data_IF_602459008409
#
_entry.id   IF_602459008409
#
_cell.length_a   1.000
_cell.length_b   1.000
_cell.length_c   1.000
_cell.angle_alpha   90.00
_cell.angle_beta   90.00
_cell.angle_gamma   90.00
#
_symmetry.space_group_name_H-M   'P 1'
#
loop_
_entity.id
_entity.type
_entity.pdbx_description
1 polymer ?
#
# COMPACT_ATOMS: atom_id res chain seq x y z
N UNK A 1 -0.63 35.45 19.46
CA UNK A 1 -1.69 34.75 18.80
C UNK A 1 -0.93 33.90 18.13
N UNK A 2 -0.58 32.62 18.48
CA UNK A 2 0.09 31.49 17.77
C UNK A 2 -0.52 31.02 16.63
N UNK A 3 0.07 30.76 15.23
CA UNK A 3 -0.99 30.55 14.32
C UNK A 3 -0.21 28.99 14.40
N UNK A 4 -1.72 28.04 14.52
CA UNK A 4 -1.44 26.89 14.49
C UNK A 4 -1.17 26.85 13.07
N UNK A 5 -0.63 25.73 12.69
CA UNK A 5 -0.14 25.35 11.11
C UNK A 5 -0.79 23.84 11.26
N UNK A 6 -1.91 23.68 10.76
CA UNK A 6 -2.75 22.45 10.03
C UNK A 6 -1.79 21.49 9.72
N UNK A 7 -1.06 20.12 9.16
CA UNK A 7 -0.46 20.22 8.43
C UNK A 7 -1.15 18.37 7.69
N UNK A 8 -1.94 18.41 6.93
CA UNK A 8 -2.84 17.12 6.99
C UNK A 8 -1.73 16.00 5.98
N UNK A 9 -1.65 14.96 6.18
CA UNK A 9 -1.37 13.90 5.17
C UNK A 9 -1.27 13.46 4.89
N UNK A 10 -1.81 13.59 3.79
CA UNK A 10 -2.63 13.60 2.19
C UNK A 10 -1.79 12.45 1.58
N UNK A 11 -2.39 11.29 1.52
CA UNK A 11 -1.94 10.05 0.46
C UNK A 11 -2.58 9.33 -0.42
N UNK A 12 -2.06 10.35 -1.40
CA UNK A 12 -2.87 10.23 -2.58
C UNK A 12 -2.20 8.69 -3.15
N UNK A 13 -3.02 8.06 -3.69
CA UNK A 13 -2.77 6.72 -4.02
C UNK A 13 -3.40 6.49 -5.65
N UNK A 14 -2.43 7.13 -6.36
CA UNK A 14 -3.36 6.93 -7.66
C UNK A 14 -3.02 5.19 -7.88
N UNK A 15 -3.51 4.55 -8.01
CA UNK A 15 -3.24 2.60 -8.54
C UNK A 15 -3.43 2.51 -9.47
N UNK A 16 -2.96 2.64 -10.72
CA UNK A 16 -2.35 2.27 -12.49
C UNK A 16 -2.88 0.66 -11.74
N UNK A 17 -3.56 -0.10 -12.53
CA UNK A 17 -3.72 -1.41 -12.33
C UNK A 17 -2.57 -2.03 -13.38
N UNK A 18 -2.17 -3.28 -12.17
CA UNK A 18 -2.14 -4.75 -12.97
C UNK A 18 -2.02 -5.87 -12.46
N UNK A 19 -3.03 -6.62 -12.73
CA UNK A 19 -3.14 -7.72 -11.52
C UNK A 19 -2.24 -8.67 -11.43
N UNK A 20 -1.70 -9.16 -10.22
CA UNK A 20 -0.66 -10.57 -9.84
C UNK A 20 -1.07 -10.78 -8.66
N UNK A 21 -2.26 -11.84 -9.00
CA UNK A 21 -2.39 -12.76 -7.39
C UNK A 21 -1.30 -13.03 -6.59
N UNK A 22 -0.97 -11.83 -5.85
CA UNK A 22 -0.09 -12.67 -4.72
C UNK A 22 -0.91 -13.46 -3.89
N UNK A 23 -0.29 -14.88 -2.93
CA UNK A 23 -0.98 -14.58 -1.67
C UNK A 23 -1.22 -13.99 -0.83
N UNK A 24 -2.61 -12.82 -0.66
CA UNK A 24 -2.67 -12.38 0.64
C UNK A 24 -2.23 -13.04 1.92
N UNK A 25 -1.12 -13.01 2.36
CA UNK A 25 -0.78 -13.05 4.31
C UNK A 25 -2.22 -11.94 4.29
N UNK A 26 -3.55 -12.37 5.00
CA UNK A 26 -4.60 -11.54 5.31
C UNK A 26 -3.59 -10.67 6.36
N UNK A 27 -3.33 -9.26 6.41
CA UNK A 27 -2.68 -8.62 7.64
C UNK A 27 -3.91 -8.95 8.93
N UNK A 28 -3.29 -9.49 9.95
CA UNK A 28 -4.31 -9.98 10.68
C UNK A 28 -4.36 -8.77 11.85
N UNK A 29 -5.27 -7.86 11.82
CA UNK A 29 -5.55 -6.74 12.78
C UNK A 29 -4.67 -6.90 13.76
N UNK A 30 -3.82 -6.54 14.31
CA UNK A 30 -3.13 -6.54 15.35
C UNK A 30 -3.70 -5.26 16.78
N UNK A 31 -5.01 -5.52 16.57
CA UNK A 31 -6.18 -4.56 18.06
C UNK A 31 -5.93 -3.32 18.16
N UNK A 32 -5.52 -2.73 17.07
CA UNK A 32 -4.80 -0.91 17.05
C UNK A 32 -5.87 -0.58 15.97
N UNK A 33 -6.51 0.38 16.35
CA UNK A 33 -7.14 1.27 14.77
C UNK A 33 -6.64 1.62 13.62
N UNK A 34 -5.36 1.87 13.29
CA UNK A 34 -4.59 2.02 12.40
C UNK A 34 -4.54 -0.09 11.80
N UNK A 35 -4.41 -1.16 12.76
CA UNK A 35 -4.62 -2.45 11.97
C UNK A 35 -6.30 -2.68 11.26
N UNK A 36 -7.38 -2.18 12.11
CA UNK A 36 -7.99 -2.29 11.62
C UNK A 36 -8.37 -1.41 10.43
N UNK A 37 -8.12 0.06 10.06
CA UNK A 37 -7.79 0.58 9.31
C UNK A 37 -6.99 -0.39 7.90
N UNK A 38 -6.04 -0.94 8.12
CA UNK A 38 -5.02 -1.33 7.00
C UNK A 38 -6.25 -2.98 6.59
N UNK A 39 -6.68 -3.45 7.60
CA UNK A 39 -7.64 -4.82 7.00
C UNK A 39 -8.64 -4.25 6.04
N UNK A 40 -9.27 -3.22 6.70
CA UNK A 40 -10.73 -2.43 5.89
C UNK A 40 -10.44 -2.35 4.00
N UNK A 41 -8.72 -1.46 3.95
CA UNK A 41 -7.74 -1.20 3.09
C UNK A 41 -7.39 -2.86 2.19
N UNK A 42 -7.23 -3.04 2.72
CA UNK A 42 -6.90 -4.98 2.06
C UNK A 42 -8.07 -5.60 1.90
N UNK A 43 -8.98 -5.80 2.82
CA UNK A 43 -10.33 -6.56 2.72
C UNK A 43 -11.40 -6.05 2.26
N UNK A 44 -11.75 -4.87 2.63
CA UNK A 44 -13.16 -3.88 2.08
C UNK A 44 -13.44 -3.57 3.59
N UNK A 45 -14.08 -2.27 3.17
CA UNK A 45 -14.65 -1.41 4.16
C UNK A 45 -16.07 -2.35 4.86
N UNK A 46 -16.69 -2.17 6.13
CA UNK A 46 -18.23 -2.07 6.27
C UNK A 46 -18.88 -1.68 5.51
N UNK A 47 -19.89 -1.32 5.52
CA UNK A 47 -21.14 -1.05 4.83
C UNK A 47 -21.75 0.30 5.26
N UNK A 48 -21.56 0.40 6.25
CA UNK A 48 -21.66 1.43 7.58
C UNK A 48 -20.57 2.55 7.51
N UNK A 49 -19.20 2.27 6.98
CA UNK A 49 -18.25 3.35 7.23
C UNK A 49 -17.89 4.09 6.05
N UNK A 50 -17.77 5.23 6.25
CA UNK A 50 -17.57 6.81 5.57
C UNK A 50 -16.65 6.79 4.83
N UNK A 51 -16.10 7.27 6.26
CA UNK A 51 -14.27 7.91 6.38
C UNK A 51 -13.65 7.37 7.44
N UNK A 52 -12.66 7.28 7.57
CA UNK A 52 -11.33 7.37 8.81
C UNK A 52 -10.71 8.41 8.48
N UNK A 53 -10.65 9.42 9.37
CA UNK A 53 -9.32 10.28 9.92
C UNK A 53 -8.55 10.22 11.16
N UNK A 54 -7.71 10.86 10.78
CA UNK A 54 -6.43 10.72 12.31
C UNK A 54 -7.17 12.59 12.87
N UNK A 55 -7.46 12.94 13.70
CA UNK A 55 -7.32 14.11 14.27
C UNK A 55 -5.47 14.25 15.00
N UNK A 56 -4.57 15.10 14.31
CA UNK A 56 -3.37 14.87 14.60
C UNK A 56 -2.87 15.40 16.08
N UNK A 57 -3.46 16.47 16.83
CA UNK A 57 -3.47 17.08 17.86
C UNK A 57 -3.76 15.86 19.16
N UNK A 58 -4.86 15.06 18.85
CA UNK A 58 -5.74 14.26 20.14
C UNK A 58 -5.24 12.78 19.64
N UNK A 59 -4.24 12.41 18.94
CA UNK A 59 -3.83 10.83 18.55
C UNK A 59 -4.97 9.97 18.74
N UNK A 60 -6.08 10.80 18.28
CA UNK A 60 -8.17 10.11 18.02
C UNK A 60 -8.12 10.06 16.59
N UNK A 61 -8.50 8.85 16.30
CA UNK A 61 -9.35 8.62 14.89
C UNK A 61 -10.58 8.79 14.87
N UNK A 62 -11.13 9.74 14.09
CA UNK A 62 -12.56 9.80 14.13
C UNK A 62 -12.57 8.80 12.91
N UNK A 63 -14.06 7.88 13.00
CA UNK A 63 -14.85 7.27 12.27
C UNK A 63 -16.00 7.71 11.80
N UNK A 64 -16.27 7.96 10.50
CA UNK A 64 -17.37 8.76 9.73
C UNK A 64 -18.44 7.32 9.91
N UNK A 65 -19.67 7.00 10.76
CA UNK A 65 -20.63 5.80 10.30
C UNK A 65 -22.07 6.98 9.45
N UNK A 66 -22.29 5.65 8.25
CA UNK A 66 -23.74 6.19 8.13
C UNK A 66 -25.08 5.27 8.83
N UNK A 67 -25.41 6.35 9.37
CA UNK A 67 -26.39 5.48 10.39
C UNK A 67 -25.85 5.47 11.89
N UNK A 68 -25.16 6.64 12.32
CA UNK A 68 -24.32 6.79 13.12
C UNK A 68 -24.85 6.36 14.48
N UNK A 69 -25.61 4.95 15.32
CA UNK A 69 -26.47 4.37 15.99
C UNK A 69 -25.07 3.82 17.46
N UNK A 70 -25.65 3.60 18.04
CA UNK A 70 -24.99 2.74 19.48
C UNK A 70 -24.64 1.57 19.07
N UNK A 71 -25.67 0.81 18.00
CA UNK A 71 -25.41 -0.65 17.56
C UNK A 71 -24.06 -0.55 16.71
N UNK A 72 -24.20 0.31 15.48
CA UNK A 72 -23.34 0.48 15.11
C UNK A 72 -21.35 0.80 15.60
N UNK A 73 -21.94 1.88 16.33
CA UNK A 73 -20.21 2.02 17.34
C UNK A 73 -19.98 0.72 17.92
N UNK A 74 -20.83 0.31 18.54
CA UNK A 74 -19.98 -1.10 19.69
C UNK A 74 -19.78 -2.19 18.57
N UNK A 75 -20.59 -2.77 17.24
CA UNK A 75 -19.57 -3.17 16.49
C UNK A 75 -18.48 -3.14 15.57
N UNK A 76 -18.21 -1.51 15.57
CA UNK A 76 -16.36 -1.46 15.42
C UNK A 76 -15.65 -1.54 16.41
N UNK A 77 -16.21 -0.77 17.61
CA UNK A 77 -15.56 -1.54 18.71
C UNK A 77 -15.41 -2.67 19.32
N UNK A 78 -15.98 -3.72 18.70
CA UNK A 78 -15.79 -4.70 19.44
C UNK A 78 -15.00 -5.49 18.63
N UNK A 79 -14.30 -4.66 17.53
CA UNK A 79 -13.07 -5.50 17.25
C UNK A 79 -11.60 -4.78 17.26
N UNK A 80 -11.91 -3.54 18.10
CA UNK A 80 -10.46 -2.96 18.89
C UNK A 80 -10.59 -3.19 20.31
N UNK A 81 -9.82 -4.05 20.33
CA UNK A 81 -9.67 -4.42 22.13
C UNK A 81 -8.77 -2.94 22.79
N UNK A 82 -8.41 -1.64 22.07
CA UNK A 82 -7.97 -0.64 23.10
C UNK A 82 -8.77 0.94 21.93
N UNK A 83 -10.11 1.18 22.63
CA UNK A 83 -10.97 1.76 21.92
C UNK A 83 -10.56 3.39 22.46
N UNK A 84 -10.04 3.82 23.21
CA UNK A 84 -9.82 4.57 24.13
C UNK A 84 -9.47 5.71 23.23
N UNK A 85 -9.18 6.04 21.99
CA UNK A 85 -8.55 7.08 21.28
C UNK A 85 -9.23 6.67 19.43
N UNK A 86 -11.17 6.15 19.68
CA UNK A 86 -11.90 6.70 18.73
C UNK A 86 -13.23 7.30 18.90
N UNK A 87 -13.56 8.19 18.49
CA UNK A 87 -14.55 8.82 18.05
C UNK A 87 -15.62 8.41 16.97
N UNK A 88 -16.93 8.89 16.88
CA UNK A 88 -17.57 8.71 15.99
C UNK A 88 -18.07 9.84 15.19
N UNK A 89 -18.49 9.93 14.19
CA UNK A 89 -19.17 11.14 13.32
C UNK A 89 -20.12 10.39 12.55
N UNK A 90 -21.06 11.29 12.11
CA UNK A 90 -22.25 11.37 10.98
C UNK A 90 -21.55 10.87 9.84
N UNK A 91 -21.55 10.41 8.75
CA UNK A 91 -21.39 10.39 7.34
C UNK A 91 -22.91 10.24 6.58
N UNK A 92 -22.54 10.99 5.57
CA UNK A 92 -23.81 11.24 4.63
C UNK A 92 -23.50 9.83 3.80
N UNK A 93 -22.57 9.48 3.51
CA UNK A 93 -22.24 8.46 2.28
C UNK A 93 -21.22 7.37 3.17
N UNK A 94 -21.41 5.59 2.54
CA UNK A 94 -20.51 5.06 2.98
C UNK A 94 -19.30 5.22 1.81
N UNK A 95 -18.29 4.80 2.67
CA UNK A 95 -16.85 4.57 1.46
C UNK A 95 -17.08 3.51 0.02
N UNK A 96 -18.18 2.12 0.60
CA UNK A 96 -18.32 1.17 -0.49
C UNK A 96 -19.41 1.46 -1.72
N UNK A 97 -20.28 2.35 -0.93
CA UNK A 97 -21.16 3.49 -1.92
C UNK A 97 -20.19 4.74 -2.90
N UNK A 98 -19.50 5.27 -2.30
CA UNK A 98 -18.84 6.26 -2.95
C UNK A 98 -17.40 5.57 -3.88
N UNK A 99 -17.10 3.82 -3.35
CA UNK A 99 -16.53 3.11 -4.46
C UNK A 99 -16.90 2.92 -5.94
N UNK A 100 -18.28 2.26 -5.07
CA UNK A 100 -19.34 2.17 -6.67
C UNK A 100 -19.21 3.78 -7.85
N UNK A 101 -19.55 4.39 -7.21
CA UNK A 101 -19.38 6.09 -8.28
C UNK A 101 -18.12 5.97 -8.99
N UNK A 102 -17.00 6.10 -8.37
CA UNK A 102 -15.91 6.17 -8.48
C UNK A 102 -15.30 5.30 -9.53
N UNK A 103 -16.09 3.77 -9.56
CA UNK A 103 -15.71 2.94 -10.54
C UNK A 103 -16.53 3.45 -11.89
N UNK A 104 -17.76 4.09 -11.72
CA UNK A 104 -18.77 4.29 -12.93
C UNK A 104 -18.06 5.79 -13.47
N UNK A 105 -17.52 6.76 -12.65
CA UNK A 105 -17.10 7.67 -13.18
C UNK A 105 -15.21 7.56 -13.85
N UNK A 106 -15.02 6.47 -13.36
CA UNK A 106 -13.57 5.72 -13.56
C UNK A 106 -13.52 5.64 -14.74
N UNK A 107 -14.73 4.94 -15.87
CA UNK A 107 -14.74 4.85 -16.90
C UNK A 107 -14.67 6.08 -18.01
N UNK A 108 -15.16 7.09 -17.57
CA UNK A 108 -14.83 8.33 -18.17
C UNK A 108 -13.30 8.91 -18.57
N UNK A 109 -12.35 8.24 -17.52
CA UNK A 109 -10.91 8.78 -17.52
C UNK A 109 -10.53 7.63 -18.32
N UNK A 110 -11.21 6.58 -18.50
CA UNK A 110 -10.39 5.96 -19.68
C UNK A 110 -10.59 6.16 -21.00
N UNK A 111 -11.33 6.97 -21.29
CA UNK A 111 -12.16 7.38 -22.69
C UNK A 111 -11.21 8.62 -23.00
N UNK A 112 -10.17 8.53 -23.88
CA UNK A 112 -9.40 9.49 -24.45
C UNK A 112 -9.71 10.31 -25.58
N UNK A 113 -11.04 10.43 -25.66
CA UNK A 113 -12.20 11.20 -26.58
C UNK A 113 -12.87 12.07 -25.39
N UNK A 114 -12.93 12.12 -23.93
CA UNK A 114 -13.23 12.96 -22.91
C UNK A 114 -12.38 14.01 -22.29
N UNK A 115 -12.79 14.81 -21.70
CA UNK A 115 -11.93 15.98 -21.33
C UNK A 115 -12.17 16.01 -19.96
N UNK A 116 -12.02 14.92 -19.52
CA UNK A 116 -12.15 13.79 -18.19
C UNK A 116 -10.08 13.22 -18.04
N UNK A 117 -9.69 13.94 -17.26
CA UNK A 117 -8.09 13.68 -16.73
C UNK A 117 -8.14 12.32 -15.69
N UNK A 118 -8.81 12.52 -14.23
CA UNK A 118 -8.77 11.95 -13.18
C UNK A 118 -9.99 11.50 -12.30
N UNK A 119 -9.82 10.33 -11.92
CA UNK A 119 -11.23 10.47 -10.57
C UNK A 119 -10.29 9.81 -10.04
N UNK A 120 -10.88 10.30 -8.72
CA UNK A 120 -9.99 9.91 -7.68
C UNK A 120 -11.42 9.73 -6.12
N UNK A 121 -11.02 8.85 -4.83
CA UNK A 121 -11.78 9.42 -3.65
C UNK A 121 -11.05 10.50 -3.09
N UNK A 122 -11.35 11.31 -2.44
CA UNK A 122 -10.55 12.29 -1.18
C UNK A 122 -11.52 13.33 -0.40
N UNK A 123 -10.67 14.00 -0.22
CA UNK A 123 -11.28 15.49 0.30
C UNK A 123 -10.90 16.41 -0.78
N UNK A 124 -11.44 17.46 -0.47
CA UNK A 124 -10.90 18.61 -0.82
C UNK A 124 -10.29 19.59 -0.71
N UNK A 125 -9.02 20.20 -1.34
CA UNK A 125 -8.43 21.24 -1.23
C UNK A 125 -8.59 22.83 -2.26
N UNK A 126 -8.63 23.58 -0.57
CA UNK A 126 -9.05 25.08 -1.35
C UNK A 126 -7.79 25.62 -0.03
N UNK A 127 -6.96 26.37 -1.33
CA UNK A 127 -5.93 27.17 -0.96
C UNK A 127 -4.71 26.65 -0.42
N UNK A 128 -4.77 25.14 -0.61
CA UNK A 128 -3.57 24.75 -0.28
C UNK A 128 -3.80 23.83 0.96
N UNK A 129 -5.19 24.25 2.01
CA UNK A 129 -5.55 23.84 3.08
C UNK A 129 -6.35 22.42 2.40
N UNK A 130 -6.16 20.98 3.13
CA UNK A 130 -7.28 19.84 2.75
C UNK A 130 -8.34 20.15 4.11
N UNK A 131 -9.53 20.32 3.49
CA UNK A 131 -10.90 20.26 3.76
C UNK A 131 -11.78 19.26 3.51
N UNK A 132 -12.32 17.96 3.89
CA UNK A 132 -13.41 17.52 3.89
C UNK A 132 -14.79 18.02 3.33
N UNK A 133 -15.55 17.41 3.03
CA UNK A 133 -16.80 17.45 2.66
C UNK A 133 -18.12 17.51 3.95
N UNK A 134 -18.86 17.73 3.49
CA UNK A 134 -20.21 18.12 4.63
C UNK A 134 -19.71 19.12 5.87
N UNK A 135 -20.79 18.94 6.59
CA UNK A 135 -20.38 19.45 7.82
C UNK A 135 -19.73 19.60 8.72
N UNK A 136 -18.99 18.60 9.25
CA UNK A 136 -17.76 18.00 9.91
C UNK A 136 -16.37 18.58 9.51
N UNK A 137 -16.66 18.47 7.73
CA UNK A 137 -15.30 18.89 7.34
C UNK A 137 -14.32 17.79 6.85
N UNK A 138 -14.91 16.53 7.07
CA UNK A 138 -14.05 15.21 7.46
C UNK A 138 -15.04 14.35 6.20
N UNK A 139 -15.75 14.52 5.85
CA UNK A 139 -16.61 13.83 4.72
C UNK A 139 -15.90 13.35 3.13
N UNK A 140 -15.50 12.49 2.72
CA UNK A 140 -14.79 12.02 1.23
C UNK A 140 -16.03 12.31 0.26
N UNK A 141 -15.08 12.46 -0.83
CA UNK A 141 -16.47 12.51 -2.22
C UNK A 141 -15.45 12.35 -3.34
N UNK A 142 -16.15 11.97 -4.35
CA UNK A 142 -15.51 11.12 -5.54
C UNK A 142 -15.16 12.58 -6.26
N UNK A 143 -14.01 12.58 -6.45
CA UNK A 143 -13.26 14.27 -6.85
C UNK A 143 -12.91 13.53 -8.64
N UNK A 144 -12.69 14.64 -9.43
CA UNK A 144 -13.24 14.44 -10.73
C UNK A 144 -12.12 15.82 -11.42
N UNK A 145 -11.51 15.56 -12.10
CA UNK A 145 -10.54 16.31 -12.18
C UNK A 145 -10.89 16.28 -14.48
N UNK A 146 -11.46 17.64 -14.50
CA UNK A 146 -11.86 18.03 -15.88
C UNK A 146 -11.31 19.34 -16.36
N UNK A 147 -11.16 19.48 -17.63
CA UNK A 147 -10.21 20.25 -18.51
C UNK A 147 -11.54 21.51 -18.26
N UNK A 148 -10.58 22.89 -17.81
CA UNK A 148 -11.29 23.98 -17.11
C UNK A 148 -12.86 24.46 -18.17
N UNK A 149 -12.55 24.36 -19.77
CA UNK A 149 -13.78 24.69 -20.33
C UNK A 149 -14.71 24.17 -20.10
N UNK A 150 -14.98 22.61 -20.12
CA UNK A 150 -15.67 21.56 -19.67
C UNK A 150 -16.29 21.76 -18.66
N UNK A 151 -15.58 22.11 -17.58
CA UNK A 151 -15.71 22.00 -15.78
C UNK A 151 -17.26 22.08 -15.55
N UNK A 152 -17.96 23.29 -16.13
CA UNK A 152 -19.06 23.45 -16.04
C UNK A 152 -20.85 22.10 -16.30
N UNK A 153 -20.04 21.98 -17.56
CA UNK A 153 -20.81 20.95 -18.58
C UNK A 153 -21.40 19.95 -17.35
N UNK A 154 -20.14 19.55 -17.14
CA UNK A 154 -19.39 18.02 -16.58
C UNK A 154 -20.07 18.23 -15.13
N UNK A 155 -20.00 19.18 -14.33
CA UNK A 155 -20.65 19.72 -12.94
C UNK A 155 -22.54 18.97 -13.11
N UNK A 156 -22.70 19.82 -14.18
CA UNK A 156 -24.24 19.84 -14.31
C UNK A 156 -24.67 18.25 -14.57
N UNK A 157 -23.55 17.57 -15.24
CA UNK A 157 -23.94 16.22 -15.78
C UNK A 157 -23.96 15.23 -14.74
N UNK A 158 -22.70 15.32 -13.98
CA UNK A 158 -22.62 14.27 -12.67
C UNK A 158 -23.28 15.03 -11.45
N UNK A 159 -23.43 16.29 -11.02
CA UNK A 159 -24.67 16.60 -9.95
C UNK A 159 -26.00 16.05 -10.36
N UNK A 160 -26.30 16.28 -11.67
CA UNK A 160 -27.83 15.42 -12.18
C UNK A 160 -27.87 13.67 -11.71
N UNK A 161 -26.41 12.95 -12.12
CA UNK A 161 -26.89 11.88 -12.17
C UNK A 161 -26.26 11.36 -10.52
N UNK A 162 -25.18 11.77 -9.81
CA UNK A 162 -24.73 11.11 -8.72
C UNK A 162 -25.12 12.10 -7.84
N UNK A 163 -25.37 13.21 -7.53
CA UNK A 163 -25.88 14.63 -6.53
C UNK A 163 -24.08 14.65 -6.05
N UNK A 164 -23.97 15.14 -5.10
CA UNK A 164 -23.00 15.69 -4.29
C UNK A 164 -22.61 14.85 -3.93
N UNK A 165 -22.46 13.60 -4.80
CA UNK A 165 -21.23 12.06 -4.48
C UNK A 165 -20.30 12.73 -5.00
N UNK A 166 -20.71 13.13 -6.42
CA UNK A 166 -18.84 13.94 -6.96
C UNK A 166 -18.90 15.13 -6.96
N UNK A 167 -17.75 15.59 -6.94
CA UNK A 167 -16.99 17.04 -6.90
C UNK A 167 -16.18 17.06 -7.79
N UNK A 168 -16.10 18.45 -8.85
CA UNK A 168 -15.57 18.46 -10.01
C UNK A 168 -14.39 19.46 -9.61
N UNK A 169 -13.19 19.25 -10.38
CA UNK A 169 -12.14 19.85 -9.76
C UNK A 169 -11.90 20.14 -11.64
N UNK A 170 -11.45 21.84 -11.60
CA UNK A 170 -10.87 22.10 -13.26
C UNK A 170 -9.48 22.08 -12.98
N UNK A 171 -9.08 21.04 -13.78
CA UNK A 171 -7.62 20.43 -13.50
C UNK A 171 -7.01 20.82 -14.96
N UNK A 172 -6.21 21.02 -15.61
CA UNK A 172 -5.44 21.36 -16.56
C UNK A 172 -4.33 20.18 -17.17
N UNK A 173 -4.93 19.69 -18.42
CA UNK A 173 -3.54 18.38 -18.41
C UNK A 173 -2.80 17.99 -17.83
N UNK A 174 -2.52 16.44 -16.82
CA UNK A 174 -1.29 16.40 -16.28
C UNK A 174 -0.25 16.57 -17.40
N UNK A 175 0.85 17.05 -17.09
CA UNK A 175 2.07 17.14 -17.58
C UNK A 175 2.98 15.99 -17.72
N UNK A 176 2.51 15.18 -19.08
CA UNK A 176 3.22 13.93 -19.12
C UNK A 176 4.61 14.16 -19.16
N UNK A 177 5.35 13.95 -18.39
CA UNK A 177 7.04 14.02 -18.50
C UNK A 177 7.35 13.14 -19.14
N UNK A 178 7.29 12.25 -20.42
CA UNK A 178 7.74 11.84 -21.23
C UNK A 178 8.92 12.44 -22.03
N UNK A 179 9.20 13.60 -22.10
CA UNK A 179 10.77 13.74 -22.89
C UNK A 179 11.13 14.35 -20.90
N UNK A 180 11.84 13.80 -20.93
CA UNK A 180 12.97 14.01 -19.83
C UNK A 180 14.01 14.70 -20.74
N UNK A 181 13.58 15.63 -21.04
CA UNK A 181 14.48 16.93 -20.84
C UNK A 181 14.97 17.51 -19.70
N UNK A 182 16.62 16.98 -19.70
CA UNK A 182 17.18 17.03 -18.46
C UNK A 182 16.75 18.70 -17.65
N UNK A 183 15.84 18.93 -16.68
CA UNK A 183 15.62 20.20 -16.13
C UNK A 183 16.67 20.07 -15.05
N UNK A 184 17.76 21.21 -15.40
CA UNK A 184 18.82 21.80 -14.60
C UNK A 184 18.42 21.76 -12.90
N UNK A 185 19.28 20.88 -12.24
CA UNK A 185 18.86 20.47 -11.00
C UNK A 185 18.88 22.44 -10.33
N UNK A 186 17.45 22.32 -9.67
CA UNK A 186 17.60 24.00 -8.63
C UNK A 186 18.25 23.56 -7.69
N UNK A 187 19.07 23.99 -6.85
CA UNK A 187 19.94 23.44 -5.56
C UNK A 187 18.68 23.20 -4.48
N UNK A 188 17.94 22.19 -3.66
CA UNK A 188 17.42 21.97 -2.66
C UNK A 188 18.17 21.02 -1.50
N UNK A 189 18.32 21.72 -0.70
CA UNK A 189 18.96 20.84 0.76
C UNK A 189 19.41 19.68 1.05
N UNK A 190 17.37 18.49 0.75
CA UNK A 190 17.11 17.89 1.53
C UNK A 190 17.63 16.23 0.71
N UNK A 191 18.18 15.98 -0.48
CA UNK A 191 18.94 15.12 -0.90
C UNK A 191 19.20 13.92 -0.66
N UNK A 192 20.36 14.47 0.70
CA UNK A 192 20.69 13.61 1.56
C UNK A 192 20.11 12.66 2.25
N UNK A 193 19.09 13.29 2.81
CA UNK A 193 17.77 12.64 3.52
C UNK A 193 17.48 11.35 2.48
N UNK A 194 16.93 11.50 1.29
CA UNK A 194 16.44 10.35 0.51
C UNK A 194 17.92 9.37 0.25
N UNK A 195 18.81 9.55 0.56
CA UNK A 195 19.83 8.63 0.40
C UNK A 195 20.25 8.17 1.77
N UNK A 196 19.99 8.92 2.18
CA UNK A 196 20.22 8.30 3.82
C UNK A 196 19.26 7.22 3.87
N UNK A 197 17.71 7.79 4.32
CA UNK A 197 16.75 6.30 4.08
C UNK A 197 16.83 5.45 2.96
N UNK A 198 17.08 5.47 1.79
CA UNK A 198 17.30 4.10 0.96
C UNK A 198 18.66 3.06 1.40
N UNK A 199 19.07 4.18 2.18
CA UNK A 199 20.60 3.01 2.69
C UNK A 199 20.16 2.42 3.59
N UNK A 200 19.31 3.14 4.87
CA UNK A 200 18.78 2.49 5.55
C UNK A 200 17.66 1.62 5.63
N UNK A 201 16.64 1.72 4.57
CA UNK A 201 15.99 0.68 3.72
C UNK A 201 16.78 -0.38 3.54
N UNK A 202 18.13 -0.15 2.86
CA UNK A 202 18.62 -1.54 2.65
C UNK A 202 19.33 -2.33 3.76
N UNK A 203 19.65 -1.32 4.72
CA UNK A 203 20.45 -2.35 6.20
C UNK A 203 19.47 -2.94 6.36
N UNK A 204 18.38 -2.50 6.61
CA UNK A 204 17.05 -2.92 7.36
C UNK A 204 16.62 -4.41 6.58
N UNK A 205 16.65 -4.36 5.34
CA UNK A 205 15.95 -5.48 4.83
C UNK A 205 17.09 -6.35 5.01
N UNK A 206 18.46 -6.18 4.53
CA UNK A 206 19.72 -7.10 4.99
C UNK A 206 19.70 -7.68 5.87
N UNK A 207 19.04 -6.34 7.04
CA UNK A 207 18.93 -7.14 8.37
C UNK A 207 18.24 -8.20 8.60
N UNK A 208 16.89 -8.28 8.33
CA UNK A 208 15.60 -8.65 8.12
C UNK A 208 15.59 -10.13 7.79
N UNK A 209 16.45 -10.12 6.19
CA UNK A 209 17.01 -11.08 5.83
C UNK A 209 17.59 -12.47 6.63
N UNK A 210 18.61 -11.51 7.63
CA UNK A 210 19.74 -12.19 8.04
C UNK A 210 19.02 -12.84 9.47
N UNK A 211 17.84 -11.93 10.04
CA UNK A 211 17.69 -12.48 11.28
C UNK A 211 16.60 -13.32 11.09
N UNK A 212 15.58 -13.64 10.41
CA UNK A 212 14.93 -14.68 9.64
C UNK A 212 15.23 -16.07 9.38
N UNK A 213 16.44 -16.17 8.80
CA UNK A 213 17.32 -17.57 9.11
C UNK A 213 17.08 -18.11 7.59
N UNK A 214 16.91 -17.19 6.44
CA UNK A 214 16.61 -17.72 5.27
C UNK A 214 17.45 -18.61 4.41
N UNK A 215 17.44 -19.81 5.21
CA UNK A 215 18.11 -20.99 3.95
C UNK A 215 17.84 -20.97 2.83
N UNK A 216 18.77 -20.50 2.34
CA UNK A 216 18.47 -20.58 0.05
C UNK A 216 18.55 -22.13 0.52
N UNK A 217 17.22 -22.51 0.02
CA UNK A 217 17.40 -24.27 -0.17
C UNK A 217 17.64 -24.23 -1.71
N UNK A 218 19.10 -24.33 -1.92
CA UNK A 218 19.60 -25.15 -3.08
C UNK A 218 18.75 -26.68 -3.36
N UNK A 219 18.56 -26.42 -4.57
CA UNK A 219 17.51 -27.75 -4.70
C UNK A 219 19.13 -28.44 -5.56
N UNK A 220 19.53 -29.60 -5.40
CA UNK A 220 20.32 -30.49 -6.27
C UNK A 220 19.63 -31.34 -7.47
N UNK A 221 20.23 -31.49 -8.16
CA UNK A 221 19.73 -31.74 -9.41
C UNK A 221 18.68 -33.10 -9.83
N UNK A 222 18.65 -33.85 -8.26
CA UNK A 222 17.66 -34.99 -8.51
C UNK A 222 16.15 -34.44 -7.48
N UNK A 223 15.61 -33.41 -7.29
CA UNK A 223 15.07 -32.96 -7.27
C UNK A 223 14.69 -33.12 -5.57
N UNK A 224 15.59 -33.39 -4.85
CA UNK A 224 15.60 -33.06 -2.88
C UNK A 224 15.68 -32.10 -2.08
N UNK A 225 14.88 -31.55 -1.59
CA UNK A 225 15.45 -30.06 -0.85
C UNK A 225 16.17 -30.77 0.30
N UNK A 226 17.37 -30.43 0.35
CA UNK A 226 18.80 -30.27 1.39
C UNK A 226 18.42 -29.30 2.45
N UNK A 227 18.05 -28.97 3.38
CA UNK A 227 18.02 -28.13 4.60
C UNK A 227 19.78 -28.45 5.40
N UNK A 228 20.91 -27.42 4.97
CA UNK A 228 22.46 -27.95 5.32
C UNK A 228 21.85 -28.16 6.98
N UNK A 229 22.10 -29.13 7.09
CA UNK A 229 23.83 -29.21 8.56
C UNK A 229 23.61 -30.74 8.95
N UNK A 230 23.77 -31.54 7.93
CA UNK A 230 24.62 -32.65 8.34
C UNK A 230 25.75 -32.98 7.52
N UNK A 231 27.18 -33.53 8.82
CA UNK A 231 28.10 -33.63 8.56
C UNK A 231 27.77 -34.89 7.60
N UNK A 232 28.57 -35.08 6.79
CA UNK A 232 27.97 -36.28 5.97
C UNK A 232 29.04 -37.31 6.07
N UNK A 233 28.87 -38.82 6.57
CA UNK A 233 29.56 -39.68 6.79
C UNK A 233 30.29 -40.32 5.94
N UNK A 234 31.59 -40.85 6.36
CA UNK A 234 32.56 -41.27 5.26
C UNK A 234 31.77 -42.13 4.56
N UNK A 235 30.84 -42.92 4.75
CA UNK A 235 30.18 -44.08 3.88
C UNK A 235 29.07 -43.21 2.59
N UNK A 236 28.58 -42.77 3.52
CA UNK A 236 27.48 -41.98 2.67
C UNK A 236 28.17 -40.89 1.92
N UNK A 237 29.73 -40.13 1.72
CA UNK A 237 30.30 -39.79 0.64
C UNK A 237 30.69 -40.97 -0.23
N UNK A 238 31.33 -42.50 -0.03
CA UNK A 238 31.77 -43.28 -0.55
C UNK A 238 30.68 -44.02 -1.65
N UNK A 239 29.47 -44.03 -0.75
CA UNK A 239 28.39 -44.41 -1.81
C UNK A 239 27.65 -43.68 -3.44
N UNK A 240 28.00 -42.43 -2.53
CA UNK A 240 27.48 -41.44 -3.57
C UNK A 240 28.66 -40.98 -4.80
N UNK A 241 29.33 -41.27 -4.63
CA UNK A 241 31.17 -41.66 -5.54
C UNK A 241 30.81 -43.04 -6.30
N UNK A 242 30.25 -43.90 -5.78
CA UNK A 242 30.35 -44.99 -6.94
C UNK A 242 29.11 -45.13 -7.22
N UNK A 243 27.73 -44.46 -6.66
CA UNK A 243 26.72 -43.69 -7.88
C UNK A 243 26.45 -43.25 -8.76
N UNK A 244 27.94 -42.33 -8.85
CA UNK A 244 28.08 -41.10 -10.10
C UNK A 244 28.32 -42.08 -11.19
N UNK A 245 27.67 -42.01 -12.30
CA UNK A 245 27.72 -42.51 -13.92
C UNK A 245 28.89 -42.29 -14.59
N UNK A 246 29.68 -41.35 -13.77
CA UNK A 246 31.14 -40.43 -14.16
C UNK A 246 32.28 -41.32 -13.20
N UNK A 247 32.62 -42.21 -13.74
CA UNK A 247 34.02 -42.68 -12.93
C UNK A 247 35.08 -41.73 -12.82
N UNK A 248 35.38 -40.82 -11.15
CA UNK A 248 36.40 -40.01 -11.22
C UNK A 248 37.83 -40.43 -11.11
N UNK A 249 38.96 -40.35 -12.00
CA UNK A 249 40.15 -40.70 -12.02
C UNK A 249 40.38 -40.94 -10.30
N UNK A 250 41.57 -41.94 -9.99
CA UNK A 250 41.43 -42.49 -8.75
C UNK A 250 42.73 -41.08 -7.94
N UNK A 251 43.27 -40.52 -8.85
CA UNK A 251 44.01 -39.49 -7.90
C UNK A 251 42.99 -38.36 -7.21
N UNK A 252 41.96 -37.70 -8.15
CA UNK A 252 40.53 -37.09 -7.90
C UNK A 252 40.23 -37.61 -6.56
N UNK A 253 39.83 -38.99 -6.36
CA UNK A 253 39.30 -39.50 -5.38
C UNK A 253 39.91 -39.07 -4.07
N UNK A 254 41.48 -39.70 -3.98
CA UNK A 254 42.11 -40.01 -3.00
C UNK A 254 41.71 -38.37 -2.42
N UNK A 255 42.44 -37.29 -3.54
CA UNK A 255 42.02 -35.63 -2.73
C UNK A 255 41.04 -35.73 -2.20
N UNK A 256 40.04 -36.20 -2.53
CA UNK A 256 38.81 -35.76 -2.14
C UNK A 256 38.51 -36.23 -0.72
N UNK A 257 39.45 -37.34 -0.23
CA UNK A 257 39.07 -37.96 0.66
C UNK A 257 39.87 -37.66 1.45
N UNK A 258 41.05 -37.03 1.54
CA UNK A 258 42.09 -36.67 2.40
C UNK A 258 41.74 -35.33 2.43
N UNK A 259 40.95 -34.19 1.61
CA UNK A 259 40.87 -33.08 2.00
C UNK A 259 39.36 -32.90 3.23
N UNK A 260 38.47 -34.31 3.27
CA UNK A 260 37.05 -34.18 3.76
C UNK A 260 37.68 -35.27 5.50
N UNK A 261 38.95 -35.26 5.71
CA UNK A 261 39.54 -36.14 6.57
C UNK A 261 40.34 -34.91 7.61
N UNK A 262 40.63 -33.90 6.81
CA UNK A 262 41.64 -33.07 7.17
C UNK A 262 41.15 -31.36 8.63
N UNK A 263 39.56 -31.09 8.15
CA UNK A 263 38.81 -30.72 8.64
C UNK A 263 38.12 -30.87 10.16
N UNK A 264 38.78 -31.69 11.08
CA UNK A 264 38.38 -32.13 12.27
C UNK A 264 39.46 -31.58 13.43
#
# INVERSE_FOLDING_TARGET
>A
MKKLSVVLVALLIAFAGSGTVYANETEENDGTVEGLYNNWETNGYPDNVGYVVMHEDQETFIIGLVENDDVAQDEILSQIPESDNVAFEEATYSYNELLAVHGEVGELVRDDETPVYSAGMGFRVVDGEVTGFGESGNEIRVTVGVEPEFADEYADQLEAEYGDRVHIEAEGQPVTTMDAEESDPMPNSNQWIYLMLIGLASVFAVWLLKSRGVIFSRKSAGGEVITESRQLSKNEIEDAVKESSIEPDDKLFQKIMKKTVSNK
#
